data_IF_384520064738
#
_entry.id   IF_384520064738
#
_cell.length_a   1.000
_cell.length_b   1.000
_cell.length_c   1.000
_cell.angle_alpha   90.00
_cell.angle_beta   90.00
_cell.angle_gamma   90.00
#
_symmetry.space_group_name_H-M   'P 1'
#
loop_
_entity.id
_entity.type
_entity.pdbx_description
1 polymer ?
#
# COMPACT_ATOMS: atom_id res chain seq x y z
N UNK A 1 4.63 38.28 47.89
CA UNK A 1 4.82 36.72 48.28
C UNK A 1 4.26 35.70 48.52
N UNK A 2 4.02 34.79 47.74
CA UNK A 2 5.71 34.25 47.70
C UNK A 2 5.71 33.13 45.97
N UNK A 3 6.78 33.75 45.30
CA UNK A 3 7.15 32.57 44.39
C UNK A 3 7.32 31.42 44.66
N UNK A 4 6.84 30.17 43.84
CA UNK A 4 7.29 29.23 44.38
C UNK A 4 7.58 28.68 42.64
N UNK A 5 8.53 29.24 42.36
CA UNK A 5 9.58 27.66 42.07
C UNK A 5 9.43 26.21 41.83
N UNK A 6 9.59 25.32 40.96
CA UNK A 6 10.40 24.97 39.91
C UNK A 6 10.71 23.58 39.34
N UNK A 7 10.44 22.79 38.64
CA UNK A 7 11.32 21.75 37.98
C UNK A 7 10.80 20.70 36.93
N UNK A 8 10.85 21.44 36.19
CA UNK A 8 11.19 20.29 34.93
C UNK A 8 12.26 19.41 34.92
N UNK A 9 11.83 18.18 34.53
CA UNK A 9 13.13 17.36 34.41
C UNK A 9 13.30 17.13 32.55
N UNK A 10 14.22 17.83 31.76
CA UNK A 10 14.32 17.96 30.58
C UNK A 10 15.70 16.81 30.45
N UNK A 11 15.15 15.74 29.86
CA UNK A 11 16.40 14.81 29.73
C UNK A 11 15.82 13.62 28.68
N UNK A 12 15.97 14.51 27.02
CA UNK A 12 16.08 14.04 25.65
C UNK A 12 17.51 12.78 25.60
N UNK A 13 17.67 11.83 24.96
CA UNK A 13 19.06 11.51 24.94
C UNK A 13 19.44 12.15 23.49
N UNK A 14 20.15 12.88 23.86
CA UNK A 14 21.47 13.66 22.20
C UNK A 14 21.97 12.05 21.92
N UNK A 15 21.48 12.52 20.57
CA UNK A 15 22.10 11.86 19.66
C UNK A 15 23.34 12.44 19.08
N UNK A 16 24.73 12.27 19.62
CA UNK A 16 25.79 12.91 18.89
C UNK A 16 26.07 12.33 17.61
N UNK A 17 25.57 13.39 16.78
CA UNK A 17 26.39 12.84 15.57
C UNK A 17 27.94 12.99 15.42
N UNK A 18 28.36 11.94 15.30
CA UNK A 18 29.72 11.29 15.67
C UNK A 18 29.92 11.52 13.52
N UNK A 19 30.68 12.71 13.33
CA UNK A 19 31.83 12.23 12.24
C UNK A 19 32.82 11.64 12.02
N UNK A 20 32.72 10.30 11.08
CA UNK A 20 33.59 10.09 10.78
C UNK A 20 34.93 9.69 10.64
N UNK A 21 35.17 8.64 11.60
CA UNK A 21 36.43 8.39 12.14
C UNK A 21 37.06 7.47 11.10
N UNK A 22 37.73 7.54 10.08
CA UNK A 22 38.11 5.94 9.49
C UNK A 22 39.56 5.24 9.88
N UNK A 23 39.48 3.83 10.10
CA UNK A 23 40.36 3.01 10.92
C UNK A 23 41.42 2.99 10.05
N UNK A 24 42.90 3.45 10.95
CA UNK A 24 43.90 3.17 10.38
C UNK A 24 44.41 1.49 10.57
N UNK A 25 44.36 1.30 9.13
CA UNK A 25 45.27 -0.28 8.98
C UNK A 25 44.89 -0.43 7.56
N UNK A 26 46.38 -0.79 7.01
CA UNK A 26 47.11 -0.67 5.92
C UNK A 26 46.39 -1.34 5.14
N UNK A 27 45.94 -1.85 3.74
CA UNK A 27 45.95 -2.55 2.74
C UNK A 27 47.58 -2.52 2.25
N UNK A 28 48.07 -3.15 1.67
CA UNK A 28 49.18 -3.76 0.55
C UNK A 28 48.88 -2.77 -0.62
N UNK A 29 49.96 -2.17 -1.72
CA UNK A 29 49.88 -2.25 -2.65
C UNK A 29 49.00 -2.66 -3.65
N UNK A 30 48.35 -2.22 -4.25
CA UNK A 30 47.24 -3.35 -5.39
C UNK A 30 48.06 -3.08 -6.39
N UNK A 31 48.90 -4.33 -7.16
CA UNK A 31 49.79 -4.43 -8.11
C UNK A 31 48.35 -4.00 -9.50
N UNK A 32 48.99 -2.56 -9.98
CA UNK A 32 48.31 -2.19 -11.02
C UNK A 32 48.13 -2.79 -12.61
N UNK A 33 47.25 -3.70 -12.43
CA UNK A 33 47.23 -4.59 -13.09
C UNK A 33 46.30 -3.62 -14.62
N UNK A 34 47.08 -4.02 -16.08
CA UNK A 34 46.20 -2.73 -16.74
C UNK A 34 45.17 -2.82 -17.23
N UNK A 35 44.51 -1.60 -17.30
CA UNK A 35 42.71 -2.19 -17.18
C UNK A 35 41.95 -1.85 -18.60
N UNK A 36 40.74 -3.41 -18.16
CA UNK A 36 40.33 -3.70 -19.14
C UNK A 36 40.01 -3.19 -19.93
N UNK A 37 40.32 -3.63 -21.34
CA UNK A 37 39.75 -2.63 -22.85
C UNK A 37 37.93 -2.19 -22.68
N UNK A 38 38.03 -1.35 -22.66
CA UNK A 38 36.11 -1.00 -22.58
C UNK A 38 35.73 -1.64 -24.16
N UNK A 39 35.21 -3.09 -24.01
CA UNK A 39 34.82 -3.87 -24.86
C UNK A 39 33.21 -3.06 -25.04
N UNK A 40 33.40 -2.27 -26.03
CA UNK A 40 32.19 -1.16 -27.03
C UNK A 40 31.37 -1.96 -27.36
N UNK A 41 29.75 -1.37 -26.10
CA UNK A 41 28.81 -1.95 -26.08
C UNK A 41 28.47 -1.49 -27.08
N UNK A 42 28.30 -2.73 -27.97
CA UNK A 42 27.29 -2.64 -29.31
C UNK A 42 25.80 -1.73 -29.14
N UNK A 43 25.93 -0.70 -29.94
CA UNK A 43 24.52 0.00 -29.99
C UNK A 43 23.19 -0.40 -29.79
N UNK A 44 22.17 -0.38 -29.24
CA UNK A 44 20.97 -0.76 -28.50
C UNK A 44 20.54 -0.52 -29.93
N UNK A 45 20.43 -1.75 -30.59
CA UNK A 45 19.09 -1.81 -31.98
C UNK A 45 18.03 -1.58 -31.60
N UNK A 46 17.76 0.19 -32.27
CA UNK A 46 16.57 0.76 -32.33
C UNK A 46 15.46 -0.29 -33.06
N UNK A 47 14.89 -0.96 -32.02
CA UNK A 47 13.28 -1.56 -32.34
C UNK A 47 12.58 -0.26 -32.65
N UNK A 48 12.27 -0.35 -34.22
CA UNK A 48 11.32 0.78 -34.60
C UNK A 48 9.74 0.12 -34.21
N UNK A 49 9.21 0.76 -33.31
CA UNK A 49 7.73 0.66 -33.01
C UNK A 49 7.08 1.32 -33.78
N UNK A 50 6.56 0.05 -34.76
CA UNK A 50 5.51 -0.21 -36.24
C UNK A 50 4.39 0.11 -35.13
N UNK A 51 3.77 0.28 -34.01
CA UNK A 51 2.21 0.44 -33.68
C UNK A 51 1.79 1.59 -33.20
N UNK A 52 1.96 2.37 -33.96
CA UNK A 52 1.82 4.21 -33.72
C UNK A 52 0.73 4.17 -35.26
N UNK A 53 -0.58 3.46 -34.81
CA UNK A 53 -2.15 3.72 -35.78
C UNK A 53 -3.29 2.99 -35.71
N UNK A 54 -3.10 2.30 -34.48
CA UNK A 54 -4.58 1.90 -34.57
C UNK A 54 -5.37 2.18 -33.13
N UNK A 55 -5.28 3.26 -31.87
CA UNK A 55 -5.82 3.81 -31.15
C UNK A 55 -5.67 5.21 -31.55
N UNK A 56 -6.48 5.75 -31.95
CA UNK A 56 -6.29 7.28 -32.13
C UNK A 56 -7.52 7.38 -33.01
N UNK A 57 -8.72 6.01 -33.17
CA UNK A 57 -9.89 6.40 -33.85
C UNK A 57 -11.11 6.25 -33.25
N UNK A 58 -11.02 5.68 -32.21
CA UNK A 58 -12.72 5.58 -31.35
C UNK A 58 -12.89 6.62 -30.40
N UNK A 59 -11.47 7.16 -29.83
CA UNK A 59 -11.93 8.60 -28.81
C UNK A 59 -12.44 9.74 -29.61
N UNK A 60 -11.59 9.77 -30.60
CA UNK A 60 -11.91 10.98 -31.52
C UNK A 60 -13.20 11.29 -32.28
N UNK A 61 -13.64 9.66 -32.44
CA UNK A 61 -15.18 9.46 -33.30
C UNK A 61 -15.99 9.57 -31.75
N UNK A 62 -15.84 9.34 -30.76
CA UNK A 62 -16.99 9.83 -29.41
C UNK A 62 -17.11 10.84 -29.26
N UNK A 63 -16.12 12.00 -29.22
CA UNK A 63 -16.01 13.20 -28.65
C UNK A 63 -16.92 14.48 -30.21
N UNK A 64 -16.63 13.70 -31.30
CA UNK A 64 -17.33 13.94 -32.37
C UNK A 64 -18.89 13.75 -32.34
N UNK A 65 -19.32 12.96 -32.01
CA UNK A 65 -20.55 12.32 -31.42
C UNK A 65 -21.04 13.43 -30.51
N UNK A 66 -20.90 13.31 -29.11
CA UNK A 66 -20.92 14.30 -28.05
C UNK A 66 -21.22 15.36 -28.83
N UNK A 67 -20.44 16.18 -29.68
CA UNK A 67 -20.46 17.41 -30.03
C UNK A 67 -22.42 17.84 -30.69
N UNK A 68 -22.48 16.96 -31.87
CA UNK A 68 -23.45 16.53 -32.50
C UNK A 68 -24.73 16.96 -31.73
N UNK A 69 -24.66 15.75 -30.39
CA UNK A 69 -26.08 15.41 -30.15
C UNK A 69 -26.46 16.52 -29.28
N UNK A 70 -25.10 17.51 -28.50
CA UNK A 70 -25.51 18.70 -27.98
C UNK A 70 -25.41 19.57 -28.57
N UNK A 71 -25.79 19.99 -30.09
CA UNK A 71 -26.49 20.97 -31.01
C UNK A 71 -27.33 20.71 -31.44
N UNK A 72 -27.81 19.11 -31.35
CA UNK A 72 -29.43 18.97 -32.09
C UNK A 72 -30.46 19.11 -31.23
N UNK A 73 -29.84 19.36 -29.56
CA UNK A 73 -30.82 19.05 -28.12
C UNK A 73 -30.72 20.30 -27.77
N UNK A 74 -31.47 21.30 -27.88
CA UNK A 74 -32.39 22.74 -27.42
C UNK A 74 -31.39 23.53 -27.03
N UNK A 75 -31.72 24.51 -27.61
CA UNK A 75 -33.21 25.51 -27.66
C UNK A 75 -33.14 25.59 -26.01
N UNK A 76 -33.16 26.15 -25.21
CA UNK A 76 -33.73 26.92 -23.70
C UNK A 76 -33.21 28.67 -23.68
N UNK A 77 -33.92 29.70 -23.46
CA UNK A 77 -33.46 30.43 -23.00
C UNK A 77 -33.89 30.52 -21.18
N UNK A 78 -33.13 31.34 -20.98
CA UNK A 78 -33.67 31.15 -19.39
C UNK A 78 -32.44 32.08 -18.27
N UNK A 79 -32.23 33.32 -18.43
CA UNK A 79 -32.38 34.61 -17.77
C UNK A 79 -30.44 34.28 -16.69
N UNK A 80 -30.48 35.47 -16.67
CA UNK A 80 -29.36 36.24 -16.35
C UNK A 80 -29.71 36.46 -14.34
N UNK A 81 -29.19 36.08 -13.53
CA UNK A 81 -29.66 36.64 -12.33
C UNK A 81 -28.34 36.75 -11.79
N UNK A 82 -26.82 37.83 -11.52
CA UNK A 82 -26.23 39.21 -10.71
C UNK A 82 -26.16 38.48 -9.39
N UNK A 83 -24.96 38.62 -8.79
CA UNK A 83 -24.29 38.73 -7.80
C UNK A 83 -25.22 38.95 -6.36
N UNK A 84 -24.88 38.22 -5.14
CA UNK A 84 -24.71 38.80 -3.92
C UNK A 84 -23.63 38.28 -2.91
N UNK A 85 -22.73 39.57 -2.78
CA UNK A 85 -21.78 39.29 -1.42
C UNK A 85 -22.71 39.38 -0.08
N UNK A 86 -22.13 38.80 0.83
CA UNK A 86 -22.69 38.20 1.80
C UNK A 86 -22.16 37.97 2.76
N UNK A 87 -21.73 38.92 3.93
CA UNK A 87 -20.97 38.65 5.11
C UNK A 87 -22.09 38.05 6.16
N UNK A 88 -21.14 37.42 7.81
CA UNK A 88 -21.56 37.87 8.70
C UNK A 88 -22.83 36.32 9.52
N UNK A 89 -22.26 35.76 10.61
CA UNK A 89 -22.66 36.26 11.93
C UNK A 89 -23.40 35.05 12.26
N UNK A 90 -22.83 34.18 13.59
CA UNK A 90 -23.13 33.49 14.72
C UNK A 90 -24.66 32.58 14.72
N UNK A 91 -24.02 31.39 15.69
CA UNK A 91 -24.69 30.79 16.44
C UNK A 91 -25.82 30.20 16.49
N UNK A 92 -25.68 28.95 16.63
CA UNK A 92 -26.77 28.86 17.82
C UNK A 92 -26.51 27.42 18.19
N UNK A 93 -26.29 26.57 18.96
CA UNK A 93 -26.01 25.22 19.55
C UNK A 93 -27.55 24.65 19.90
N UNK A 94 -27.90 23.60 19.50
CA UNK A 94 -29.06 22.63 20.30
C UNK A 94 -28.68 22.09 21.54
N UNK A 95 -29.27 22.45 22.72
CA UNK A 95 -29.12 21.63 23.68
C UNK A 95 -29.84 19.75 23.08
N UNK A 96 -29.30 18.94 24.29
CA UNK A 96 -29.61 17.83 24.22
C UNK A 96 -31.18 16.99 24.58
N UNK A 97 -31.54 16.42 23.42
CA UNK A 97 -32.91 16.11 23.62
C UNK A 97 -32.42 14.54 24.70
N UNK A 98 -33.51 14.23 25.76
CA UNK A 98 -33.37 13.38 26.31
C UNK A 98 -34.02 12.09 25.04
N UNK A 99 -32.81 11.23 25.55
CA UNK A 99 -33.06 9.87 25.09
C UNK A 99 -33.89 8.92 25.64
N UNK A 100 -35.02 8.69 25.21
CA UNK A 100 -36.00 7.29 25.73
C UNK A 100 -35.10 6.14 26.01
N UNK A 101 -35.54 5.65 27.06
CA UNK A 101 -34.93 4.02 27.33
C UNK A 101 -35.63 3.32 27.05
N UNK A 102 -34.61 2.41 25.54
CA UNK A 102 -35.10 1.38 24.98
C UNK A 102 -35.14 0.40 25.98
N UNK A 103 -36.15 -0.42 25.59
CA UNK A 103 -36.29 -1.56 26.54
C UNK A 103 -35.88 -3.07 26.05
N UNK A 104 -34.70 -3.23 26.92
CA UNK A 104 -34.11 -4.46 26.24
C UNK A 104 -35.11 -5.28 25.95
N UNK A 105 -35.66 -5.89 24.99
CA UNK A 105 -35.66 -7.40 24.21
C UNK A 105 -34.23 -8.23 24.09
N UNK A 106 -33.79 -9.14 25.27
CA UNK A 106 -33.45 -9.95 24.64
C UNK A 106 -33.53 -10.82 23.50
N UNK A 107 -32.68 -9.95 22.58
CA UNK A 107 -32.30 -10.59 21.20
C UNK A 107 -31.38 -12.24 21.09
N UNK A 108 -32.39 -13.14 21.31
CA UNK A 108 -31.64 -14.93 20.63
C UNK A 108 -30.84 -14.95 19.56
N UNK A 109 -29.76 -14.26 20.36
CA UNK A 109 -28.27 -14.51 18.90
C UNK A 109 -28.69 -16.26 18.32
N UNK A 110 -29.37 -15.98 17.09
CA UNK A 110 -28.90 -17.48 15.97
C UNK A 110 -27.30 -17.25 15.71
N UNK A 111 -26.97 -18.04 16.30
CA UNK A 111 -25.50 -18.31 16.20
C UNK A 111 -25.64 -18.83 14.53
N UNK A 112 -24.98 -17.79 14.14
CA UNK A 112 -25.07 -18.34 12.64
C UNK A 112 -23.69 -19.50 12.70
N UNK A 113 -24.28 -20.05 11.75
CA UNK A 113 -23.46 -21.43 11.98
C UNK A 113 -21.78 -21.18 11.60
N UNK A 114 -20.75 -21.35 12.65
CA UNK A 114 -19.55 -21.28 12.73
C UNK A 114 -18.39 -21.53 11.53
N UNK A 115 -18.79 -21.13 9.96
CA UNK A 115 -18.44 -21.75 9.06
C UNK A 115 -16.82 -21.73 9.62
N UNK A 116 -16.11 -22.84 9.61
CA UNK A 116 -15.16 -23.03 9.90
C UNK A 116 -14.23 -22.43 9.11
N UNK A 117 -13.13 -21.36 10.08
CA UNK A 117 -12.11 -20.66 9.15
C UNK A 117 -11.55 -21.16 7.96
N UNK A 118 -11.15 -20.85 6.76
CA UNK A 118 -10.25 -21.05 5.80
C UNK A 118 -9.17 -21.76 6.38
N UNK A 119 -8.74 -22.88 6.36
CA UNK A 119 -7.06 -23.29 7.15
C UNK A 119 -6.12 -22.26 6.78
N UNK A 120 -5.56 -21.19 7.54
CA UNK A 120 -4.84 -20.24 7.27
C UNK A 120 -3.08 -20.92 7.27
N UNK A 121 -2.36 -20.70 6.51
CA UNK A 121 -1.29 -20.79 6.31
C UNK A 121 -0.47 -20.02 7.28
N UNK A 122 0.42 -20.75 7.92
CA UNK A 122 0.98 -20.27 9.21
C UNK A 122 2.43 -20.81 8.81
N UNK A 123 2.80 -19.40 8.88
CA UNK A 123 4.49 -19.33 8.85
C UNK A 123 5.68 -19.77 9.43
N UNK A 124 5.84 -21.41 9.85
CA UNK A 124 6.84 -22.23 10.40
C UNK A 124 8.18 -21.61 10.16
N UNK A 125 8.92 -21.02 10.97
CA UNK A 125 10.11 -20.95 11.87
C UNK A 125 10.73 -19.57 12.11
N UNK A 126 11.87 -18.93 11.86
CA UNK A 126 11.80 -17.46 12.40
C UNK A 126 10.98 -16.61 11.68
N UNK A 127 10.57 -15.93 12.48
CA UNK A 127 9.81 -14.52 12.46
C UNK A 127 10.10 -13.82 10.75
N UNK A 128 11.60 -13.83 10.39
CA UNK A 128 12.06 -13.22 9.10
C UNK A 128 12.62 -14.30 8.76
N UNK A 129 11.63 -15.59 8.32
CA UNK A 129 12.24 -16.83 7.10
C UNK A 129 11.03 -16.59 6.28
N UNK A 130 11.24 -16.56 5.25
CA UNK A 130 10.61 -16.68 3.87
C UNK A 130 9.54 -17.84 4.20
N UNK A 131 8.19 -17.71 4.45
CA UNK A 131 7.12 -18.32 4.68
C UNK A 131 5.95 -18.90 2.99
N UNK A 132 6.07 -20.02 2.13
CA UNK A 132 5.58 -20.06 1.21
C UNK A 132 3.73 -20.06 1.20
N UNK A 133 3.29 -19.40 0.69
CA UNK A 133 2.06 -18.82 0.90
C UNK A 133 1.21 -19.22 -0.80
N UNK A 134 0.25 -18.76 -0.87
CA UNK A 134 -0.88 -19.11 -1.93
C UNK A 134 -1.93 -17.97 -2.21
N UNK A 135 -1.78 -17.46 -3.33
CA UNK A 135 -2.79 -16.42 -3.63
C UNK A 135 -3.78 -16.84 -3.60
N UNK A 136 -4.71 -15.33 -2.53
CA UNK A 136 -5.74 -15.71 -1.81
C UNK A 136 -6.06 -16.18 -1.04
N UNK A 137 -5.32 -17.08 -0.49
CA UNK A 137 -5.68 -17.91 0.65
C UNK A 137 -5.10 -17.02 2.22
N UNK A 138 -5.64 -17.38 3.28
CA UNK A 138 -5.44 -16.87 4.26
C UNK A 138 -4.06 -17.19 4.86
N UNK A 139 -3.10 -16.05 5.09
CA UNK A 139 -1.89 -16.67 6.00
C UNK A 139 -1.30 -15.92 7.52
N UNK A 140 -0.74 -16.38 7.97
CA UNK A 140 -0.38 -15.25 9.30
C UNK A 140 1.17 -14.93 9.01
N UNK A 141 1.89 -13.75 9.11
CA UNK A 141 3.40 -13.19 8.64
C UNK A 141 3.96 -12.49 10.24
N UNK A 142 4.36 -13.31 11.49
CA UNK A 142 4.46 -13.03 12.52
C UNK A 142 3.07 -12.67 13.35
N UNK A 143 3.00 -11.20 13.86
CA UNK A 143 1.66 -11.05 14.55
C UNK A 143 0.00 -10.66 13.70
N UNK A 144 0.09 -10.76 12.82
CA UNK A 144 -0.43 -10.12 11.52
C UNK A 144 -1.11 -11.28 10.86
N UNK A 145 -2.02 -11.40 10.54
CA UNK A 145 -2.83 -12.14 9.95
C UNK A 145 -3.75 -11.68 8.28
N UNK A 146 -3.57 -12.20 7.16
CA UNK A 146 -3.81 -11.59 5.80
C UNK A 146 -4.82 -12.47 5.50
N UNK A 147 -6.32 -11.56 5.66
CA UNK A 147 -7.09 -12.72 5.10
C UNK A 147 -7.27 -13.27 3.78
N UNK A 148 -8.28 -14.36 4.12
CA UNK A 148 -8.16 -14.97 2.44
C UNK A 148 -9.39 -13.81 1.46
N UNK A 149 -8.86 -14.05 -0.07
CA UNK A 149 -9.28 -13.27 -0.97
C UNK A 149 -8.49 -12.43 -1.58
N UNK A 150 -7.04 -11.78 -1.02
CA UNK A 150 -6.21 -11.01 -1.37
C UNK A 150 -6.10 -11.10 -2.24
N UNK A 151 -5.30 -10.39 -3.38
CA UNK A 151 -5.05 -10.40 -5.04
C UNK A 151 -4.37 -9.23 -5.37
N UNK A 152 -3.29 -9.36 -6.43
CA UNK A 152 -3.29 -8.54 -7.66
C UNK A 152 -4.13 -7.89 -8.18
N UNK A 153 -3.69 -6.58 -7.85
CA UNK A 153 -4.80 -5.09 -8.85
C UNK A 153 -4.33 -4.59 -9.58
N UNK A 154 -4.68 -4.60 -10.87
CA UNK A 154 -3.61 -3.20 -12.09
C UNK A 154 -3.87 -1.89 -11.48
N UNK A 155 -2.67 -1.62 -11.24
CA UNK A 155 -2.12 -0.19 -11.43
C UNK A 155 -2.00 0.82 -12.49
N UNK A 156 -2.72 2.15 -12.33
CA UNK A 156 -2.95 2.41 -13.74
C UNK A 156 -1.32 2.85 -14.34
N UNK A 157 -0.67 3.05 -13.81
CA UNK A 157 0.63 3.75 -13.78
C UNK A 157 1.61 2.37 -13.78
N UNK A 158 1.76 0.87 -14.35
CA UNK A 158 2.51 0.01 -15.42
C UNK A 158 2.67 -0.95 -14.39
N UNK A 159 1.56 -1.17 -12.96
CA UNK A 159 2.13 -2.64 -12.74
C UNK A 159 0.88 -3.36 -11.92
N UNK A 160 1.20 -4.06 -10.93
CA UNK A 160 0.58 -4.41 -10.07
C UNK A 160 0.41 -3.92 -8.63
N UNK A 161 -0.38 -3.65 -7.65
CA UNK A 161 -0.49 -3.79 -6.65
C UNK A 161 -0.69 -4.60 -5.60
N UNK A 162 -0.43 -5.18 -4.70
CA UNK A 162 -1.26 -6.52 -3.72
C UNK A 162 -2.17 -5.92 -2.55
N UNK A 163 -3.79 -6.59 -2.70
CA UNK A 163 -4.67 -5.36 -2.41
C UNK A 163 -5.29 -6.70 -1.07
N UNK A 164 -5.37 -6.53 0.16
CA UNK A 164 -6.27 -7.36 0.88
C UNK A 164 -6.16 -6.64 1.86
N UNK A 165 -7.14 -7.76 3.13
CA UNK A 165 -7.04 -7.17 4.64
C UNK A 165 -6.51 -7.42 5.53
N UNK A 166 -6.06 -7.33 6.12
CA UNK A 166 -5.12 -7.66 7.12
C UNK A 166 -5.61 -7.31 8.73
N UNK A 167 -5.41 -8.25 9.73
CA UNK A 167 -5.56 -8.28 10.79
C UNK A 167 -4.72 -8.47 12.25
N UNK A 168 -4.60 -7.78 12.92
CA UNK A 168 -3.78 -8.10 14.08
C UNK A 168 -4.03 -8.83 14.78
N UNK A 169 -3.18 -10.04 15.32
CA UNK A 169 -3.31 -11.46 15.88
C UNK A 169 -2.79 -11.34 17.08
N UNK A 170 -1.88 -10.65 17.55
CA UNK A 170 -1.08 -10.19 19.29
C UNK A 170 -2.38 -9.93 20.00
N UNK A 171 -1.44 -9.59 21.30
CA UNK A 171 -1.71 -9.13 22.71
C UNK A 171 -2.09 -7.64 22.69
N UNK A 172 -1.46 -7.24 21.65
CA UNK A 172 -1.46 -5.15 22.20
C UNK A 172 -1.25 -4.67 21.10
N UNK A 173 -1.53 -3.70 20.99
CA UNK A 173 -1.04 -2.54 19.43
C UNK A 173 -0.22 -3.28 18.80
N UNK A 174 -0.21 -3.09 17.06
CA UNK A 174 0.78 -3.51 16.48
C UNK A 174 0.81 -2.93 15.29
N UNK A 175 2.09 -2.53 14.43
CA UNK A 175 2.08 -2.78 13.24
C UNK A 175 2.75 -3.45 12.39
N UNK A 176 1.58 -3.51 11.55
CA UNK A 176 2.62 -5.11 10.29
C UNK A 176 3.24 -4.04 9.48
N UNK A 177 4.36 -5.05 8.90
CA UNK A 177 5.64 -4.80 7.93
C UNK A 177 6.06 -5.75 7.41
N UNK A 178 5.14 -6.35 5.88
CA UNK A 178 6.05 -7.40 5.59
C UNK A 178 6.30 -7.69 4.10
N UNK A 179 7.04 -8.70 3.73
CA UNK A 179 7.33 -8.81 2.30
C UNK A 179 6.61 -9.69 1.83
N UNK A 180 5.63 -9.70 0.72
CA UNK A 180 5.62 -10.62 -0.55
C UNK A 180 6.38 -10.87 -1.79
N UNK A 181 7.27 -11.94 -2.14
CA UNK A 181 7.91 -12.03 -3.28
C UNK A 181 7.24 -13.05 -4.30
N UNK A 182 7.41 -12.71 -5.64
CA UNK A 182 6.90 -13.35 -6.56
C UNK A 182 8.14 -14.36 -7.04
N UNK A 183 8.34 -15.44 -6.99
CA UNK A 183 9.32 -16.15 -7.93
C UNK A 183 8.98 -17.12 -8.86
N UNK A 184 9.78 -17.20 -9.91
CA UNK A 184 10.31 -18.39 -11.09
C UNK A 184 11.79 -18.93 -10.55
N UNK A 185 11.66 -19.99 -10.02
CA UNK A 185 12.71 -20.65 -10.09
C UNK A 185 14.02 -19.70 -8.63
N UNK A 186 14.97 -19.34 -9.16
CA UNK A 186 16.07 -18.30 -8.08
C UNK A 186 15.82 -16.98 -8.16
N UNK A 187 14.68 -16.78 -9.41
CA UNK A 187 14.58 -15.14 -9.92
C UNK A 187 13.26 -14.66 -9.18
N UNK A 188 13.75 -13.35 -8.39
CA UNK A 188 12.38 -12.56 -8.01
C UNK A 188 12.05 -12.31 -8.94
N UNK A 189 10.36 -12.04 -9.26
CA UNK A 189 9.92 -11.27 -10.40
C UNK A 189 8.99 -10.09 -9.97
N UNK A 190 8.66 -10.32 -8.12
CA UNK A 190 8.01 -8.92 -8.22
C UNK A 190 8.23 -8.94 -6.33
N UNK A 191 8.47 -7.86 -5.54
CA UNK A 191 8.56 -7.67 -4.75
C UNK A 191 7.79 -6.48 -4.29
N UNK A 192 6.79 -7.29 -3.54
CA UNK A 192 5.56 -6.37 -2.41
C UNK A 192 6.06 -6.20 -1.29
N UNK A 193 6.18 -4.96 -0.77
CA UNK A 193 6.33 -4.43 0.53
C UNK A 193 4.83 -3.75 1.17
N UNK A 194 4.91 -3.98 1.91
CA UNK A 194 3.69 -4.12 2.87
C UNK A 194 3.34 -3.56 3.97
N UNK A 195 2.38 -2.07 4.13
CA UNK A 195 2.38 -1.77 5.73
C UNK A 195 1.51 -1.55 6.14
N UNK A 196 0.65 -1.63 7.60
CA UNK A 196 -0.44 -0.98 7.84
C UNK A 196 -0.11 0.71 7.66
N UNK A 197 -1.38 1.32 8.06
CA UNK A 197 -1.43 2.84 8.00
C UNK A 197 -0.71 3.34 9.38
N UNK A 198 -0.68 2.56 10.08
CA UNK A 198 -0.52 2.59 11.36
C UNK A 198 -0.29 1.41 12.75
N UNK A 199 0.16 1.74 14.15
CA UNK A 199 -1.03 0.66 15.13
C UNK A 199 -2.13 0.10 14.37
N UNK A 200 -1.98 -1.13 14.76
CA UNK A 200 -3.78 -1.93 14.68
C UNK A 200 -3.92 -2.30 16.12
N UNK A 201 -5.32 -1.96 16.55
CA UNK A 201 -5.57 -2.53 17.35
C UNK A 201 -5.63 -4.07 17.79
N UNK A 202 -5.85 -4.91 19.42
CA UNK A 202 -6.14 -6.14 19.10
C UNK A 202 -6.73 -6.66 18.29
N UNK A 203 -6.83 -7.52 17.38
CA UNK A 203 -8.40 -8.16 16.45
C UNK A 203 -9.03 -7.19 15.77
N UNK A 204 -8.06 -5.71 15.78
CA UNK A 204 -8.88 -4.86 13.86
C UNK A 204 -8.00 -5.43 13.26
N UNK A 205 -9.28 -5.16 12.01
CA UNK A 205 -8.39 -5.55 10.49
C UNK A 205 -8.48 -3.69 9.99
N UNK A 206 -7.56 -3.74 9.27
CA UNK A 206 -7.28 -2.97 8.05
C UNK A 206 -7.06 -3.15 6.59
N UNK A 207 -7.72 -2.82 5.48
CA UNK A 207 -7.42 -3.23 4.08
C UNK A 207 -6.08 -2.13 3.76
N UNK A 208 -5.31 -3.42 3.05
CA UNK A 208 -3.81 -2.82 3.05
C UNK A 208 -3.54 -2.58 1.34
N UNK A 209 -3.25 -1.99 1.26
CA UNK A 209 -2.11 -1.65 -0.42
C UNK A 209 -0.83 -2.21 -0.12
N UNK A 210 -0.07 -2.89 -1.03
CA UNK A 210 1.31 -3.23 -0.71
C UNK A 210 1.74 -2.70 -2.37
N UNK A 211 2.93 -2.15 -2.38
CA UNK A 211 3.48 -1.44 -3.28
C UNK A 211 4.41 -2.61 -3.77
N UNK A 212 4.76 -2.67 -4.80
CA UNK A 212 5.75 -3.13 -5.79
C UNK A 212 7.18 -2.30 -5.79
N UNK A 213 8.48 -2.96 -5.11
CA UNK A 213 9.44 -2.56 -5.08
C UNK A 213 10.55 -2.68 -5.96
N UNK A 214 9.98 -3.60 -7.24
CA UNK A 214 11.32 -3.90 -7.85
C UNK A 214 10.42 -3.54 -9.53
N UNK A 215 12.11 -3.15 -9.87
CA UNK A 215 11.58 -2.77 -11.28
C UNK A 215 11.12 -3.60 -12.37
N UNK A 216 10.83 -4.65 -12.04
CA UNK A 216 10.38 -5.53 -12.95
C UNK A 216 8.66 -6.24 -13.06
N UNK A 217 8.27 -5.10 -12.97
CA UNK A 217 6.56 -4.33 -13.06
C UNK A 217 5.93 -5.25 -14.11
N UNK A 218 6.77 -5.00 -15.57
CA UNK A 218 6.19 -5.84 -17.00
C UNK A 218 6.27 -7.37 -16.59
N UNK A 219 6.67 -8.19 -15.91
CA UNK A 219 6.79 -9.18 -16.29
C UNK A 219 5.47 -10.21 -15.25
N UNK A 220 4.75 -9.23 -14.45
CA UNK A 220 4.37 -9.94 -13.22
C UNK A 220 2.38 -10.68 -14.04
N UNK A 221 2.80 -11.93 -14.40
CA UNK A 221 1.37 -12.26 -14.79
C UNK A 221 0.72 -13.25 -14.13
N UNK A 222 -0.19 -13.37 -14.11
CA UNK A 222 -1.19 -15.00 -13.42
C UNK A 222 -0.50 -16.25 -14.18
N UNK A 223 -0.18 -16.66 -13.51
CA UNK A 223 0.77 -18.59 -14.09
C UNK A 223 1.68 -17.93 -14.99
N UNK A 224 2.85 -16.85 -13.99
CA UNK A 224 4.21 -16.67 -14.57
C UNK A 224 4.85 -16.50 -13.39
N UNK A 225 4.82 -17.17 -12.25
CA UNK A 225 5.17 -17.78 -11.32
C UNK A 225 5.01 -18.86 -9.96
N UNK A 226 6.47 -19.90 -9.93
CA UNK A 226 6.11 -21.07 -9.63
C UNK A 226 6.01 -20.47 -7.93
N UNK A 227 6.22 -19.73 -7.00
CA UNK A 227 6.39 -19.98 -6.10
C UNK A 227 5.98 -18.08 -5.57
N UNK A 228 5.41 -18.11 -4.70
CA UNK A 228 5.17 -16.86 -3.50
C UNK A 228 5.46 -17.30 -2.24
N UNK A 229 6.42 -16.09 -1.80
CA UNK A 229 6.54 -16.17 -0.24
C UNK A 229 6.43 -14.88 0.60
N UNK A 230 6.04 -15.29 1.81
CA UNK A 230 5.46 -13.39 2.80
C UNK A 230 7.27 -13.90 3.72
N UNK A 231 7.53 -12.74 4.28
CA UNK A 231 8.25 -12.34 5.04
C UNK A 231 7.87 -11.34 6.11
N UNK A 232 8.08 -11.39 7.28
CA UNK A 232 7.97 -10.31 8.09
C UNK A 232 9.76 -9.50 8.18
N UNK A 233 9.63 -8.10 8.11
CA UNK A 233 10.77 -7.65 8.07
C UNK A 233 11.55 -6.73 9.97
N UNK A 234 10.34 -7.07 10.60
CA UNK A 234 10.91 -6.98 12.17
C UNK A 234 10.53 -8.02 12.83
#
# INVERSE_FOLDING_TARGET
MSQQDQQHPAGGPQYTNQPNQAPPGGYPPAVQGAPPGWQQTTAPRKKTHKFRNFVVFPVGGLIALIVVISAASGGGAGDNNTASTGSDTATSAPAPKASAKPSSKAATTTQAPKTQAPATTECEGSRNDPCEISLGKAFTTGKHEMAAGWKLAPQSYGGYKLVGNLKNTSDGPSMAFFTVKFLMGPSVLASFQCSSTGDLEVGQSEDIECINMSDTEKTLKPGKYDKITAQADF
#
